data_IF_155900529453
#
_entry.id   IF_155900529453
#
_cell.length_a   1.000
_cell.length_b   1.000
_cell.length_c   1.000
_cell.angle_alpha   90.00
_cell.angle_beta   90.00
_cell.angle_gamma   90.00
#
_symmetry.space_group_name_H-M   'P 1'
#
loop_
_entity.id
_entity.type
_entity.pdbx_description
1 polymer ?
#
# COMPACT_ATOMS: atom_id res chain seq x y z
N UNK A 1 -9.07 42.89 10.77
CA UNK A 1 -10.61 42.56 10.58
C UNK A 1 -10.79 41.20 11.05
N UNK A 2 -12.15 40.93 11.35
CA UNK A 2 -12.53 39.82 12.20
C UNK A 2 -12.87 38.35 11.54
N UNK A 3 -12.36 37.38 11.64
CA UNK A 3 -12.40 35.78 11.23
C UNK A 3 -13.98 35.95 10.78
N UNK A 4 -14.16 35.20 9.29
CA UNK A 4 -15.55 35.00 8.88
C UNK A 4 -16.01 33.23 9.52
N UNK A 5 -17.46 33.64 9.94
CA UNK A 5 -17.47 32.10 10.84
C UNK A 5 -18.37 31.35 9.98
N UNK A 6 -17.58 30.86 9.47
CA UNK A 6 -17.67 29.39 8.28
C UNK A 6 -18.83 28.80 8.43
N UNK A 7 -19.27 28.48 9.29
CA UNK A 7 -20.41 27.53 9.95
C UNK A 7 -21.15 28.28 10.44
N UNK A 8 -21.45 29.40 9.94
CA UNK A 8 -23.02 30.22 10.22
C UNK A 8 -23.40 30.53 8.75
N UNK A 9 -22.37 30.43 7.95
CA UNK A 9 -23.34 30.65 6.08
C UNK A 9 -24.18 29.25 6.35
N UNK A 10 -24.99 29.50 5.48
CA UNK A 10 -26.00 28.78 4.58
C UNK A 10 -25.11 27.58 3.96
N UNK A 11 -25.64 26.47 4.12
CA UNK A 11 -25.08 25.11 3.50
C UNK A 11 -24.90 25.35 2.08
N UNK A 12 -25.78 25.97 1.10
CA UNK A 12 -25.11 26.18 -0.45
C UNK A 12 -23.70 26.86 -0.63
N UNK A 13 -23.61 27.76 0.40
CA UNK A 13 -22.15 28.36 -0.44
C UNK A 13 -21.14 27.81 0.65
N UNK A 14 -21.72 27.27 1.99
CA UNK A 14 -20.80 26.52 2.58
C UNK A 14 -20.19 25.59 2.33
N UNK A 15 -21.30 24.82 1.17
CA UNK A 15 -20.98 23.48 0.02
C UNK A 15 -20.19 23.88 -0.96
N UNK A 16 -20.16 24.76 -1.61
CA UNK A 16 -19.32 25.26 -2.96
C UNK A 16 -17.93 25.52 -2.32
N UNK A 17 -17.88 26.01 -1.13
CA UNK A 17 -16.28 26.65 -0.47
C UNK A 17 -15.60 25.70 -0.31
N UNK A 18 -16.06 23.84 0.52
CA UNK A 18 -15.74 22.60 0.60
C UNK A 18 -15.35 21.91 -0.87
N UNK A 19 -16.02 22.42 -1.83
CA UNK A 19 -16.17 21.39 -2.89
C UNK A 19 -14.55 22.55 -3.38
N UNK A 20 -14.24 23.56 -3.59
CA UNK A 20 -13.39 24.39 -4.50
C UNK A 20 -12.48 24.10 -3.38
N UNK A 21 -11.70 23.05 -1.78
CA UNK A 21 -10.84 22.96 -1.48
C UNK A 21 -10.23 22.19 -2.12
N UNK A 22 -8.57 22.02 -1.77
CA UNK A 22 -8.23 20.33 -1.96
C UNK A 22 -8.34 19.49 -0.60
N UNK A 23 -7.56 18.29 -0.96
CA UNK A 23 -7.75 16.86 -0.01
C UNK A 23 -7.43 17.39 1.07
N UNK A 24 -6.17 17.73 1.68
CA UNK A 24 -5.77 18.18 3.10
C UNK A 24 -6.25 19.12 3.71
N UNK A 25 -7.01 20.49 2.91
CA UNK A 25 -8.24 21.20 3.52
C UNK A 25 -8.97 20.83 3.87
N UNK A 26 -9.69 19.71 3.34
CA UNK A 26 -10.89 18.97 4.00
C UNK A 26 -10.67 18.26 4.65
N UNK A 27 -9.56 16.79 4.90
CA UNK A 27 -9.12 16.38 5.75
C UNK A 27 -9.23 17.26 7.13
N UNK A 28 -8.52 18.04 6.95
CA UNK A 28 -8.01 18.96 8.63
C UNK A 28 -9.39 19.93 8.83
N UNK A 29 -10.34 19.92 8.07
CA UNK A 29 -11.71 20.89 8.62
C UNK A 29 -12.20 19.42 8.42
N UNK A 30 -12.27 18.40 8.45
CA UNK A 30 -13.26 17.15 8.38
C UNK A 30 -12.74 16.80 9.96
N UNK A 31 -11.46 17.40 10.70
CA UNK A 31 -11.11 16.98 12.18
C UNK A 31 -11.58 17.58 13.33
N UNK A 32 -11.69 19.15 12.88
CA UNK A 32 -11.82 19.80 13.59
C UNK A 32 -13.37 19.32 14.63
N UNK A 33 -14.55 19.06 14.31
CA UNK A 33 -15.64 17.92 14.91
C UNK A 33 -16.32 17.34 14.18
N UNK A 34 -17.26 17.07 14.96
CA UNK A 34 -18.43 15.73 14.34
C UNK A 34 -19.50 16.82 13.50
N UNK A 35 -19.43 18.04 13.81
CA UNK A 35 -20.29 18.59 12.61
C UNK A 35 -19.81 19.33 11.22
N UNK A 36 -18.19 19.52 10.98
CA UNK A 36 -17.94 19.70 9.92
C UNK A 36 -17.56 18.89 9.52
N UNK A 37 -17.03 17.03 10.07
CA UNK A 37 -17.17 16.12 9.21
C UNK A 37 -18.24 15.74 8.51
N UNK A 38 -19.41 16.14 9.31
CA UNK A 38 -20.99 15.94 8.88
C UNK A 38 -21.06 16.21 7.25
N UNK A 39 -20.52 17.61 7.36
CA UNK A 39 -20.52 18.90 6.28
C UNK A 39 -20.00 18.47 5.16
N UNK A 40 -18.50 18.23 5.30
CA UNK A 40 -17.79 17.84 4.65
C UNK A 40 -18.53 16.37 3.60
N UNK A 41 -18.75 14.97 4.41
CA UNK A 41 -20.00 14.11 3.74
C UNK A 41 -21.00 14.27 3.05
N UNK A 42 -21.60 15.64 2.98
CA UNK A 42 -22.85 16.36 2.21
C UNK A 42 -22.12 17.22 1.44
N UNK A 43 -20.76 17.53 0.97
CA UNK A 43 -20.18 18.64 -0.21
C UNK A 43 -19.80 17.93 -0.97
N UNK A 44 -18.69 16.95 -0.44
CA UNK A 44 -17.82 16.31 -0.95
C UNK A 44 -18.56 14.99 -1.42
N UNK A 45 -18.63 14.75 -3.07
CA UNK A 45 -18.53 13.33 -4.44
C UNK A 45 -17.90 13.29 -4.70
N UNK A 46 -16.29 13.26 -4.69
CA UNK A 46 -15.37 13.39 -5.14
C UNK A 46 -14.76 12.01 -4.66
N UNK A 47 -14.34 11.18 -6.21
CA UNK A 47 -14.06 9.87 -6.29
C UNK A 47 -12.14 10.56 -5.77
N UNK A 48 -11.80 9.42 -4.58
CA UNK A 48 -10.61 9.25 -4.04
C UNK A 48 -9.81 7.95 -4.59
N UNK A 49 -8.72 7.66 -4.99
CA UNK A 49 -8.19 6.86 -5.92
C UNK A 49 -6.53 6.55 -5.04
N UNK A 50 -6.97 5.23 -3.95
CA UNK A 50 -5.90 5.54 -2.83
C UNK A 50 -4.58 4.23 -2.91
N UNK A 51 -3.14 4.60 -2.85
CA UNK A 51 -1.93 3.98 -3.01
C UNK A 51 -1.62 4.14 -2.06
N UNK A 52 -1.65 2.19 -1.45
CA UNK A 52 -0.33 2.44 -0.19
C UNK A 52 0.82 1.83 -0.43
N UNK A 53 1.90 2.66 0.77
CA UNK A 53 2.96 2.30 0.63
C UNK A 53 3.76 2.50 1.98
N UNK A 54 5.15 1.98 2.29
CA UNK A 54 5.93 2.23 2.85
C UNK A 54 7.48 2.29 2.15
N UNK A 55 7.53 3.20 2.22
CA UNK A 55 9.19 3.49 1.56
C UNK A 55 9.99 3.24 2.49
N UNK A 56 10.22 4.85 3.36
CA UNK A 56 10.96 5.37 4.20
C UNK A 56 10.05 5.22 5.63
N UNK A 57 8.70 5.73 5.15
CA UNK A 57 8.02 6.17 6.03
C UNK A 57 6.45 5.44 5.64
N UNK A 58 5.35 5.24 5.99
CA UNK A 58 3.95 5.30 5.98
C UNK A 58 3.63 6.22 5.36
N UNK A 59 3.57 6.06 3.98
CA UNK A 59 2.51 6.50 2.85
C UNK A 59 1.24 6.34 2.45
N UNK A 60 0.18 7.55 2.42
CA UNK A 60 -1.13 7.22 1.71
C UNK A 60 -0.84 8.29 0.57
N UNK A 61 -0.83 7.92 -0.36
CA UNK A 61 -0.86 8.39 -1.87
C UNK A 61 -2.11 8.43 -2.43
N UNK A 62 -3.06 9.81 -3.44
CA UNK A 62 -4.41 9.90 -3.62
C UNK A 62 -4.28 10.67 -4.24
N UNK A 63 -5.31 10.17 -5.40
CA UNK A 63 -5.71 10.78 -6.47
C UNK A 63 -6.67 10.80 -6.36
N UNK A 64 -7.38 12.33 -6.59
CA UNK A 64 -9.15 13.00 -6.87
C UNK A 64 -9.38 12.87 -8.63
N UNK A 65 -10.70 12.06 -8.96
CA UNK A 65 -10.64 12.00 -10.29
C UNK A 65 -12.48 12.68 -10.15
N UNK A 66 -12.67 13.41 -11.17
CA UNK A 66 -13.80 13.84 -11.60
C UNK A 66 -14.64 13.25 -12.77
N UNK A 67 -13.74 12.09 -13.34
CA UNK A 67 -14.21 11.27 -14.97
C UNK A 67 -14.12 10.30 -14.74
N UNK A 68 -12.99 9.89 -13.97
CA UNK A 68 -12.54 8.25 -13.99
C UNK A 68 -11.36 7.61 -14.32
N UNK A 69 -10.26 8.40 -14.78
CA UNK A 69 -9.34 8.19 -15.77
C UNK A 69 -8.13 8.39 -14.84
N UNK A 70 -6.46 8.28 -15.08
CA UNK A 70 -5.64 8.06 -14.10
C UNK A 70 -4.31 8.92 -14.85
N UNK A 71 -4.27 9.67 -15.56
CA UNK A 71 -3.27 10.39 -16.40
C UNK A 71 -3.44 12.13 -16.31
N UNK A 72 -2.66 12.54 -15.79
CA UNK A 72 -2.33 14.27 -15.52
C UNK A 72 -2.83 14.97 -14.16
N UNK A 73 -3.43 14.06 -13.22
CA UNK A 73 -3.54 14.70 -12.05
C UNK A 73 -3.13 15.25 -11.13
N UNK A 74 -3.14 16.44 -10.20
CA UNK A 74 -2.46 16.45 -8.99
C UNK A 74 -2.39 14.72 -7.81
N UNK A 75 -1.19 15.18 -7.39
CA UNK A 75 -1.76 13.94 -6.08
C UNK A 75 -0.92 14.33 -5.11
N UNK A 76 -2.02 13.66 -4.34
CA UNK A 76 -1.40 14.07 -2.73
C UNK A 76 -1.17 12.81 -1.68
N UNK A 77 -0.25 13.26 -1.50
CA UNK A 77 0.87 12.27 -0.66
C UNK A 77 0.69 12.18 0.83
N UNK A 78 0.10 11.75 1.91
CA UNK A 78 0.51 12.11 3.02
C UNK A 78 1.64 11.25 3.70
N UNK A 79 2.57 11.89 4.06
CA UNK A 79 3.83 10.54 4.93
C UNK A 79 3.59 10.76 6.03
N UNK A 80 3.57 9.77 7.04
CA UNK A 80 3.46 9.62 8.49
C UNK A 80 5.03 9.40 9.08
N UNK A 81 5.43 10.44 9.80
CA UNK A 81 7.21 10.32 10.41
C UNK A 81 6.69 10.71 11.59
N UNK A 82 8.10 9.47 12.71
CA UNK A 82 8.18 9.77 14.05
C UNK A 82 8.13 11.36 14.15
N UNK A 83 8.09 11.66 15.63
CA UNK A 83 8.00 13.22 15.84
C UNK A 83 9.33 13.62 16.69
N UNK A 84 10.03 12.35 16.14
CA UNK A 84 11.62 12.86 16.44
C UNK A 84 12.28 13.05 15.46
N UNK A 85 11.86 12.95 14.41
CA UNK A 85 11.88 13.52 12.82
C UNK A 85 11.95 14.82 12.37
N UNK A 86 10.73 14.93 13.18
CA UNK A 86 10.18 16.78 13.13
C UNK A 86 11.56 17.63 13.05
N UNK A 87 12.06 18.23 12.57
CA UNK A 87 12.69 20.02 11.61
C UNK A 87 12.27 21.30 11.80
N UNK A 88 12.51 21.96 11.42
CA UNK A 88 12.18 23.09 11.38
C UNK A 88 11.32 23.37 9.64
N UNK A 89 11.13 21.91 9.07
CA UNK A 89 10.77 22.16 7.42
C UNK A 89 9.46 22.40 7.61
N UNK A 90 9.04 22.82 6.57
CA UNK A 90 7.53 22.61 5.97
C UNK A 90 6.68 21.93 5.90
N UNK A 91 5.59 21.69 6.73
CA UNK A 91 4.65 19.95 6.76
C UNK A 91 3.81 19.94 4.93
N UNK A 92 4.45 20.98 4.14
CA UNK A 92 3.55 21.06 2.87
C UNK A 92 4.96 21.47 2.14
N UNK A 93 4.71 20.44 0.85
CA UNK A 93 5.73 20.82 -0.39
C UNK A 93 5.02 20.63 -1.35
N UNK A 94 5.42 20.87 -2.52
CA UNK A 94 4.86 20.60 -4.16
C UNK A 94 5.83 20.84 -4.96
N UNK A 95 5.90 19.52 -5.57
CA UNK A 95 6.53 18.98 -6.55
C UNK A 95 6.40 19.24 -7.92
N UNK A 96 6.52 20.38 -8.81
CA UNK A 96 5.77 20.88 -10.13
C UNK A 96 6.01 19.68 -10.73
N UNK A 97 7.45 19.53 -10.72
CA UNK A 97 7.69 18.55 -12.53
C UNK A 97 6.42 16.99 -11.88
N UNK A 98 6.29 16.60 -10.97
CA UNK A 98 5.14 15.11 -10.71
C UNK A 98 3.87 15.87 -10.41
N UNK A 99 3.58 16.82 -10.12
CA UNK A 99 2.63 17.82 -9.90
C UNK A 99 1.94 16.86 -8.15
N UNK A 100 2.84 16.75 -7.29
CA UNK A 100 2.50 15.97 -6.24
C UNK A 100 2.76 17.00 -4.96
N UNK A 101 1.90 17.55 -4.53
CA UNK A 101 1.82 17.78 -2.86
C UNK A 101 1.72 16.58 -2.04
N UNK A 102 2.37 17.17 -1.26
CA UNK A 102 3.44 16.67 0.23
C UNK A 102 2.87 16.86 1.35
N UNK A 103 2.25 16.12 2.20
CA UNK A 103 1.78 16.49 3.62
C UNK A 103 2.41 15.62 4.46
N UNK A 104 3.69 16.16 5.49
CA UNK A 104 4.44 15.94 6.28
C UNK A 104 3.63 15.71 7.83
N UNK A 105 3.18 14.78 8.39
CA UNK A 105 2.07 14.11 9.64
C UNK A 105 3.48 14.12 10.50
N UNK A 106 3.30 14.16 12.05
CA UNK A 106 3.66 13.53 12.89
C UNK A 106 3.06 13.01 13.65
N UNK A 107 3.89 11.89 14.47
CA UNK A 107 3.36 11.55 15.52
C UNK A 107 4.34 10.58 16.62
N UNK A 108 4.12 10.31 17.82
CA UNK A 108 4.79 9.09 18.77
C UNK A 108 3.94 7.68 18.06
N UNK A 109 3.03 7.52 17.07
CA UNK A 109 3.15 6.43 16.72
C UNK A 109 2.69 6.60 15.08
N UNK A 110 3.37 6.28 14.37
CA UNK A 110 2.95 7.29 12.76
C UNK A 110 2.10 5.98 12.19
N UNK A 111 1.83 4.57 12.42
CA UNK A 111 1.15 3.64 11.82
C UNK A 111 -0.16 4.10 12.75
N UNK A 112 -0.46 4.09 13.66
CA UNK A 112 -1.91 4.57 13.99
C UNK A 112 -2.37 6.31 13.51
N UNK A 113 -1.07 6.86 13.04
CA UNK A 113 -1.72 8.43 12.89
C UNK A 113 -2.01 7.63 10.85
N UNK A 114 -1.49 6.62 10.99
CA UNK A 114 -1.58 6.18 8.99
C UNK A 114 -3.40 5.23 8.95
N UNK A 115 -3.40 4.72 9.80
CA UNK A 115 -4.82 4.19 10.31
C UNK A 115 -5.84 4.99 10.12
N UNK A 116 -5.61 6.46 11.11
CA UNK A 116 -6.56 7.07 11.12
C UNK A 116 -6.94 7.97 10.17
N UNK A 117 -5.95 8.28 9.31
CA UNK A 117 -5.72 9.32 8.02
C UNK A 117 -6.79 8.72 7.24
N UNK A 118 -5.77 7.18 6.82
CA UNK A 118 -6.67 6.26 5.67
C UNK A 118 -8.46 5.91 6.23
N UNK A 119 -8.62 5.95 7.39
CA UNK A 119 -10.17 5.92 8.01
C UNK A 119 -10.41 7.05 7.69
N UNK A 120 -10.40 8.14 8.02
CA UNK A 120 -10.68 9.51 7.75
C UNK A 120 -11.16 9.75 6.14
N UNK A 121 -10.10 9.16 5.43
CA UNK A 121 -10.31 9.53 3.82
C UNK A 121 -11.88 8.64 3.46
N UNK A 122 -11.56 7.20 3.89
CA UNK A 122 -12.79 6.63 4.26
C UNK A 122 -14.15 7.02 4.23
N UNK A 123 -14.04 7.60 5.40
CA UNK A 123 -15.34 8.32 5.99
C UNK A 123 -15.59 9.58 5.10
N UNK A 124 -14.56 10.55 4.41
CA UNK A 124 -14.86 11.51 3.86
C UNK A 124 -14.92 11.35 2.52
N UNK A 125 -14.61 10.84 1.82
CA UNK A 125 -14.84 10.81 0.78
C UNK A 125 -15.08 9.43 -0.25
N UNK A 126 -15.05 8.95 -1.69
CA UNK A 126 -15.88 7.97 -2.18
C UNK A 126 -14.55 7.11 -2.84
N UNK A 127 -14.19 6.11 -1.66
CA UNK A 127 -12.79 5.70 -2.00
C UNK A 127 -12.73 4.44 -2.47
N UNK A 128 -11.15 4.19 -3.10
CA UNK A 128 -11.11 2.97 -3.48
C UNK A 128 -9.39 2.88 -3.20
N UNK A 129 -9.05 1.44 -2.69
CA UNK A 129 -7.89 1.01 -2.99
C UNK A 129 -7.43 0.40 -3.95
N UNK A 130 -6.59 1.40 -4.55
CA UNK A 130 -5.81 0.77 -6.22
C UNK A 130 -4.88 0.11 -5.83
N UNK A 131 -4.21 0.40 -5.21
CA UNK A 131 -2.63 -0.72 -4.93
C UNK A 131 -2.20 -0.48 -3.44
N UNK A 132 -1.37 -1.23 -3.40
CA UNK A 132 -1.05 -1.41 -1.97
C UNK A 132 0.47 -1.65 -2.61
N UNK A 133 1.41 -1.69 -1.64
CA UNK A 133 3.28 -1.78 -2.09
C UNK A 133 3.94 -2.67 -0.60
N UNK A 134 3.66 -3.25 -0.25
CA UNK A 134 4.45 -3.96 0.57
C UNK A 134 5.67 -4.37 0.88
N UNK A 135 6.44 -3.61 0.19
CA UNK A 135 7.74 -3.54 -0.24
C UNK A 135 8.76 -3.45 0.70
N UNK A 136 8.72 -2.20 1.91
CA UNK A 136 9.35 -2.14 2.91
C UNK A 136 8.33 -1.94 4.62
N UNK A 137 7.72 -3.25 4.34
CA UNK A 137 6.89 -3.53 5.64
C UNK A 137 7.37 -4.63 6.64
N UNK A 138 7.47 -4.18 7.83
CA UNK A 138 7.45 -5.47 8.49
C UNK A 138 6.11 -6.05 8.75
N UNK A 139 6.15 -7.45 9.22
CA UNK A 139 5.26 -8.39 9.87
C UNK A 139 4.16 -7.74 10.43
N UNK A 140 5.03 -6.92 11.57
CA UNK A 140 4.17 -6.50 12.67
C UNK A 140 3.01 -5.57 12.35
N UNK A 141 3.76 -4.86 11.33
CA UNK A 141 2.80 -3.34 10.86
C UNK A 141 1.96 -3.21 9.72
N UNK A 142 2.13 -4.59 9.21
CA UNK A 142 1.43 -5.20 8.38
C UNK A 142 0.01 -5.40 9.11
N UNK A 143 0.13 -6.32 10.16
CA UNK A 143 -0.91 -7.21 10.77
C UNK A 143 -1.70 -5.93 10.89
N UNK A 144 -2.36 -5.03 11.72
CA UNK A 144 -2.92 -4.08 11.66
C UNK A 144 -3.65 -3.05 10.83
N UNK A 145 -2.73 -3.01 9.46
CA UNK A 145 -3.27 -2.56 8.27
C UNK A 145 -4.21 -3.47 7.45
N UNK A 146 -3.82 -5.27 7.32
CA UNK A 146 -5.02 -6.06 7.20
C UNK A 146 -5.77 -6.30 7.61
N UNK A 147 -5.62 -5.87 9.13
CA UNK A 147 -7.10 -6.04 9.97
C UNK A 147 -7.96 -5.25 10.15
N UNK A 148 -7.27 -3.66 9.71
CA UNK A 148 -8.15 -2.70 9.03
C UNK A 148 -9.18 -2.41 7.35
N UNK A 149 -8.37 -3.41 6.83
CA UNK A 149 -8.89 -3.52 5.54
C UNK A 149 -9.98 -4.65 5.77
N UNK A 150 -9.76 -5.58 6.21
CA UNK A 150 -10.46 -6.44 6.25
C UNK A 150 -11.82 -6.50 7.42
N UNK A 151 -11.68 -5.53 8.11
CA UNK A 151 -12.62 -4.63 8.78
C UNK A 151 -13.31 -3.51 8.02
N UNK A 152 -13.23 -3.25 7.07
CA UNK A 152 -13.58 -2.03 6.10
C UNK A 152 -14.70 -2.40 5.23
N UNK A 153 -16.36 -2.46 5.36
CA UNK A 153 -16.96 -2.76 4.62
C UNK A 153 -17.27 -2.05 3.66
N UNK A 154 -16.72 -0.76 3.20
CA UNK A 154 -16.65 -0.02 2.22
C UNK A 154 -15.74 -0.83 1.11
N UNK A 155 -14.53 -1.55 1.52
CA UNK A 155 -13.14 -2.03 0.64
C UNK A 155 -13.84 -3.80 0.56
N UNK A 156 -14.12 -3.99 -0.44
CA UNK A 156 -14.95 -4.96 -1.52
C UNK A 156 -13.70 -5.96 -2.22
N UNK A 157 -12.49 -4.75 -3.12
CA UNK A 157 -11.70 -5.59 -3.68
C UNK A 157 -10.30 -4.37 -3.75
N UNK A 158 -9.47 -5.13 -3.82
CA UNK A 158 -7.81 -4.21 -4.07
C UNK A 158 -7.65 -4.51 -5.54
N UNK A 159 -7.16 -3.33 -6.08
CA UNK A 159 -6.85 -3.68 -7.79
C UNK A 159 -5.51 -4.28 -7.94
N UNK A 160 -4.53 -3.36 -7.01
CA UNK A 160 -3.29 -4.61 -6.98
C UNK A 160 -2.67 -4.60 -5.85
N UNK A 161 -2.28 -5.65 -5.65
CA UNK A 161 -1.08 -5.53 -4.60
C UNK A 161 0.11 -6.29 -5.25
N UNK A 162 1.18 -5.67 -4.61
CA UNK A 162 2.71 -5.71 -4.90
C UNK A 162 3.53 -5.96 -3.86
N UNK A 163 4.22 -7.21 -4.18
CA UNK A 163 5.49 -7.86 -3.04
C UNK A 163 6.68 -7.40 -3.57
N UNK A 164 7.77 -7.15 -2.70
CA UNK A 164 9.36 -7.37 -3.65
C UNK A 164 9.70 -8.36 -3.03
N UNK A 165 10.12 -9.54 -2.74
CA UNK A 165 10.30 -10.31 -2.60
C UNK A 165 11.62 -10.59 -2.41
N UNK A 166 12.06 -10.74 -0.97
CA UNK A 166 13.50 -11.49 -0.84
C UNK A 166 13.61 -11.87 0.31
N UNK A 167 14.92 -12.74 1.18
CA UNK A 167 15.27 -13.11 2.10
C UNK A 167 13.88 -12.96 2.95
N UNK A 168 14.15 -11.87 3.68
CA UNK A 168 13.60 -11.31 4.84
C UNK A 168 12.07 -11.34 4.27
N UNK A 169 11.32 -11.04 2.96
CA UNK A 169 9.67 -10.60 3.25
C UNK A 169 8.90 -11.81 2.94
N UNK A 170 9.82 -12.93 2.54
CA UNK A 170 8.65 -14.49 2.46
C UNK A 170 7.61 -14.31 3.72
N UNK A 171 7.83 -14.18 4.89
CA UNK A 171 6.72 -13.99 5.96
C UNK A 171 5.65 -13.22 5.67
N UNK A 172 6.28 -11.74 4.71
CA UNK A 172 5.62 -10.87 4.63
C UNK A 172 4.04 -11.41 3.92
N UNK A 173 4.58 -12.32 2.39
CA UNK A 173 3.64 -13.11 1.37
C UNK A 173 2.36 -14.07 3.06
N UNK A 174 3.64 -14.79 3.10
CA UNK A 174 2.71 -15.67 4.07
C UNK A 174 1.68 -15.14 4.72
N UNK A 175 1.93 -14.17 5.38
CA UNK A 175 1.01 -13.36 6.64
C UNK A 175 0.00 -12.77 6.18
N UNK A 176 0.51 -12.59 4.47
CA UNK A 176 -0.76 -11.94 4.15
C UNK A 176 -1.99 -12.73 3.36
N UNK A 177 -1.32 -13.68 2.57
CA UNK A 177 -2.02 -14.81 2.38
C UNK A 177 -3.38 -15.72 3.19
N UNK A 178 -2.97 -15.77 4.25
CA UNK A 178 -2.98 -16.17 5.05
C UNK A 178 -4.36 -15.50 5.93
N UNK A 179 -4.29 -13.95 5.58
CA UNK A 179 -5.13 -13.16 7.10
C UNK A 179 -5.99 -12.53 6.05
N UNK A 180 -5.56 -12.56 4.45
CA UNK A 180 -6.24 -10.71 3.52
C UNK A 180 -7.73 -11.85 3.37
N UNK A 181 -8.73 -11.05 3.70
CA UNK A 181 -9.79 -11.85 3.25
C UNK A 181 -10.71 -11.23 2.40
N UNK A 182 -10.38 -9.96 1.79
CA UNK A 182 -11.28 -8.98 0.89
C UNK A 182 -10.36 -9.52 -0.67
N UNK A 183 -11.54 -8.93 -1.54
CA UNK A 183 -11.10 -9.75 -3.07
C UNK A 183 -10.41 -8.66 -3.74
N UNK A 184 -9.49 -9.78 -4.31
CA UNK A 184 -7.93 -9.32 -5.56
C UNK A 184 -8.20 -8.62 -6.90
N UNK A 185 -8.01 -8.17 -7.51
CA UNK A 185 -8.10 -7.88 -8.88
C UNK A 185 -6.87 -8.76 -9.44
N UNK A 186 -5.93 -7.70 -10.09
CA UNK A 186 -4.17 -8.16 -10.08
C UNK A 186 -3.16 -8.54 -9.02
N UNK A 187 -2.81 -9.67 -9.07
CA UNK A 187 -1.69 -10.06 -8.36
C UNK A 187 -0.52 -9.60 -8.95
N UNK A 188 0.58 -8.68 -8.64
CA UNK A 188 1.88 -8.30 -9.32
C UNK A 188 2.86 -8.71 -8.15
N UNK A 189 3.49 -9.69 -8.63
CA UNK A 189 4.42 -10.66 -7.81
C UNK A 189 5.78 -10.35 -7.95
N UNK A 190 6.90 -9.54 -7.63
CA UNK A 190 7.86 -9.09 -7.87
C UNK A 190 9.39 -9.55 -7.37
N UNK A 191 9.35 -11.10 -7.64
CA UNK A 191 10.48 -11.80 -7.12
C UNK A 191 12.18 -11.06 -7.36
N UNK A 192 12.58 -10.58 -6.34
CA UNK A 192 13.97 -10.35 -6.24
C UNK A 192 14.50 -11.27 -5.81
N UNK A 193 15.30 -12.68 -6.49
CA UNK A 193 15.88 -13.02 -6.28
C UNK A 193 17.52 -13.22 -6.65
N UNK A 194 18.36 -12.68 -5.70
CA UNK A 194 20.19 -13.10 -6.06
C UNK A 194 20.40 -14.49 -5.92
N UNK A 195 21.49 -14.80 -6.65
CA UNK A 195 22.34 -15.53 -6.57
C UNK A 195 23.59 -15.56 -5.98
N UNK A 196 23.28 -15.93 -4.82
CA UNK A 196 24.90 -15.54 -3.71
C UNK A 196 26.51 -16.69 -4.23
N UNK A 197 27.00 -16.07 -5.20
CA UNK A 197 28.53 -16.56 -5.54
C UNK A 197 29.34 -16.35 -4.42
N UNK A 198 29.74 -17.59 -4.24
CA UNK A 198 30.96 -17.93 -3.18
C UNK A 198 32.35 -18.06 -4.17
N UNK A 199 33.09 -16.63 -3.88
CA UNK A 199 34.17 -16.52 -4.29
C UNK A 199 35.19 -17.76 -3.92
N UNK A 200 36.36 -18.07 -4.61
CA UNK A 200 37.00 -19.48 -4.01
C UNK A 200 38.04 -18.64 -3.13
N UNK A 201 38.12 -17.25 -2.12
CA UNK A 201 38.40 -16.83 -1.52
C UNK A 201 37.85 -16.63 -0.34
N UNK A 202 36.37 -17.17 -0.03
CA UNK A 202 35.16 -17.44 1.06
C UNK A 202 34.59 -16.29 0.69
N UNK A 203 34.69 -14.72 -0.16
CA UNK A 203 33.76 -14.07 -0.13
C UNK A 203 32.62 -14.09 -0.88
N UNK A 204 31.60 -13.95 -0.05
CA UNK A 204 29.80 -14.11 -1.21
C UNK A 204 29.82 -12.78 -1.92
N UNK A 205 29.14 -13.16 -3.14
CA UNK A 205 28.79 -11.94 -3.69
C UNK A 205 27.18 -12.26 -4.49
N UNK A 206 26.38 -11.66 -4.72
CA UNK A 206 25.19 -11.90 -4.79
C UNK A 206 25.29 -10.94 -6.06
N UNK A 207 24.81 -11.68 -7.15
CA UNK A 207 24.14 -11.83 -8.55
C UNK A 207 22.93 -11.81 -8.64
N UNK A 208 21.96 -10.47 -8.65
CA UNK A 208 20.72 -10.32 -8.99
C UNK A 208 20.00 -10.22 -10.06
N UNK A 209 19.53 -11.13 -10.58
CA UNK A 209 18.54 -11.25 -12.08
C UNK A 209 17.16 -12.62 -11.91
N UNK A 210 16.15 -11.89 -11.73
CA UNK A 210 15.31 -12.40 -12.80
C UNK A 210 14.29 -11.95 -12.19
N UNK A 211 13.02 -11.37 -13.47
CA UNK A 211 11.77 -11.02 -13.31
C UNK A 211 10.78 -12.01 -14.32
N UNK A 212 9.67 -12.05 -13.53
CA UNK A 212 8.70 -13.25 -13.93
C UNK A 212 7.16 -12.20 -13.74
N UNK A 213 6.39 -11.46 -14.56
CA UNK A 213 4.63 -10.80 -14.22
C UNK A 213 4.06 -11.72 -14.46
N UNK A 214 3.23 -12.52 -13.79
CA UNK A 214 2.23 -13.29 -14.47
C UNK A 214 1.12 -12.50 -14.66
N UNK A 215 0.11 -12.55 -15.70
CA UNK A 215 -1.10 -11.80 -16.32
C UNK A 215 -2.52 -12.61 -15.39
N UNK A 216 -2.48 -13.64 -14.82
CA UNK A 216 -3.44 -14.16 -13.65
C UNK A 216 -3.20 -15.49 -13.27
N UNK A 217 -4.00 -16.13 -11.87
CA UNK A 217 -3.96 -16.99 -11.26
C UNK A 217 -3.38 -18.54 -11.57
N UNK A 218 -3.73 -18.33 -13.10
CA UNK A 218 -3.63 -19.61 -13.76
C UNK A 218 -2.47 -19.77 -14.64
N UNK A 219 -1.62 -18.94 -14.56
CA UNK A 219 -0.61 -18.83 -15.79
C UNK A 219 0.59 -19.63 -15.15
N UNK A 220 0.70 -20.80 -15.91
CA UNK A 220 1.93 -21.42 -15.99
C UNK A 220 3.18 -20.67 -15.94
N UNK A 221 4.23 -20.64 -15.22
CA UNK A 221 5.38 -20.06 -15.17
C UNK A 221 5.99 -20.64 -16.63
N UNK A 222 6.58 -20.23 -17.35
CA UNK A 222 7.34 -20.68 -19.00
C UNK A 222 8.60 -21.64 -18.08
N UNK A 223 8.29 -23.04 -18.61
CA UNK A 223 9.07 -23.92 -18.42
C UNK A 223 10.61 -23.25 -19.05
N UNK A 224 10.90 -22.58 -19.96
CA UNK A 224 12.09 -21.93 -19.99
C UNK A 224 12.73 -21.05 -18.81
N UNK A 225 11.90 -20.43 -18.02
CA UNK A 225 13.12 -20.01 -17.05
C UNK A 225 12.74 -21.31 -16.10
N UNK A 226 12.21 -22.33 -15.96
CA UNK A 226 12.18 -23.63 -15.32
C UNK A 226 13.39 -24.36 -15.67
N UNK A 227 14.01 -23.75 -16.85
CA UNK A 227 14.87 -25.06 -17.27
C UNK A 227 15.91 -24.05 -17.26
N UNK A 228 16.31 -22.85 -17.16
CA UNK A 228 17.15 -21.92 -16.53
C UNK A 228 17.96 -22.19 -15.55
N UNK A 229 16.80 -21.95 -14.80
CA UNK A 229 17.14 -22.55 -12.90
C UNK A 229 17.43 -23.93 -12.48
N UNK A 230 17.34 -24.84 -13.27
CA UNK A 230 17.37 -25.94 -13.31
C UNK A 230 18.47 -26.22 -13.76
N UNK A 231 19.26 -26.21 -15.10
CA UNK A 231 20.18 -26.53 -15.70
C UNK A 231 21.62 -25.58 -14.65
N UNK A 232 21.45 -24.34 -13.56
CA UNK A 232 22.32 -24.04 -12.69
C UNK A 232 22.46 -24.70 -11.43
N UNK A 233 21.13 -25.57 -11.05
CA UNK A 233 21.22 -26.41 -10.29
C UNK A 233 22.63 -27.35 -10.25
N UNK A 234 22.69 -28.14 -11.26
CA UNK A 234 23.72 -29.28 -11.51
C UNK A 234 24.80 -28.59 -11.41
N UNK A 235 25.31 -27.29 -11.30
CA UNK A 235 27.02 -26.89 -11.02
C UNK A 235 27.07 -26.75 -9.25
N UNK A 236 26.11 -27.53 -8.81
CA UNK A 236 26.56 -27.35 -7.31
C UNK A 236 25.58 -25.92 -6.70
N UNK A 237 25.00 -24.97 -7.27
CA UNK A 237 24.29 -24.65 -6.50
C UNK A 237 23.01 -24.38 -5.67
N UNK A 238 23.14 -25.02 -4.51
CA UNK A 238 21.45 -25.17 -3.91
C UNK A 238 20.30 -23.80 -4.21
N UNK A 239 19.21 -24.13 -4.72
CA UNK A 239 18.17 -23.16 -4.29
C UNK A 239 17.15 -23.90 -3.84
N UNK A 240 16.09 -23.32 -2.57
CA UNK A 240 15.15 -23.82 -2.05
C UNK A 240 13.87 -22.99 -2.78
N UNK A 241 13.27 -23.88 -3.73
CA UNK A 241 12.27 -23.21 -4.17
C UNK A 241 11.13 -23.81 -3.48
N UNK A 242 10.11 -23.23 -2.65
CA UNK A 242 8.93 -23.38 -2.44
C UNK A 242 7.78 -23.23 -3.18
N UNK A 243 7.12 -23.80 -3.41
CA UNK A 243 5.83 -24.26 -4.09
C UNK A 243 4.82 -23.60 -3.43
N UNK A 244 3.89 -22.63 -4.07
CA UNK A 244 2.63 -22.18 -3.81
C UNK A 244 1.54 -22.56 -4.30
N UNK A 245 0.62 -23.62 -4.35
CA UNK A 245 -0.20 -23.45 -5.41
C UNK A 245 -1.53 -24.50 -4.83
N UNK A 246 -2.72 -23.25 -4.73
CA UNK A 246 -3.57 -23.70 -3.29
C UNK A 246 -4.06 -25.04 -4.02
N UNK A 247 -3.48 -25.89 -3.91
CA UNK A 247 -4.26 -27.47 -4.14
C UNK A 247 -3.64 -28.36 -3.64
N UNK A 248 -3.07 -28.28 -2.36
CA UNK A 248 -2.38 -29.13 -1.18
C UNK A 248 -2.97 -28.67 -0.05
N UNK A 249 -4.23 -28.52 -0.09
CA UNK A 249 -4.66 -28.12 1.69
C UNK A 249 -5.26 -29.80 2.27
N UNK A 250 -5.10 -30.92 1.28
CA UNK A 250 -5.57 -32.62 1.95
C UNK A 250 -4.39 -33.56 1.71
N UNK A 251 -3.44 -33.03 1.83
CA UNK A 251 -2.23 -33.78 2.37
C UNK A 251 -1.53 -33.27 3.72
N UNK A 252 -1.65 -32.72 4.28
CA UNK A 252 -0.89 -32.29 5.75
C UNK A 252 -1.37 -33.18 7.09
N UNK A 253 -2.57 -34.18 6.93
CA UNK A 253 -2.97 -34.95 7.62
C UNK A 253 -2.68 -36.70 7.69
N UNK A 254 -1.47 -36.94 7.07
CA UNK A 254 -1.04 -38.58 7.00
C UNK A 254 0.25 -38.66 6.81
N UNK A 255 1.30 -37.57 7.24
CA UNK A 255 2.66 -38.15 7.45
C UNK A 255 3.16 -37.68 8.96
N UNK A 256 2.77 -38.13 10.01
CA UNK A 256 2.93 -38.49 10.88
C UNK A 256 2.85 -39.27 10.91
N UNK A 257 3.24 -40.65 11.11
CA UNK A 257 3.77 -42.31 11.38
C UNK A 257 5.05 -42.59 10.10
N UNK A 258 5.89 -43.27 10.90
CA UNK A 258 7.03 -44.28 10.32
C UNK A 258 8.15 -43.78 9.77
N UNK A 259 9.22 -43.48 9.26
CA UNK A 259 9.90 -44.26 10.22
C UNK A 259 11.15 -43.66 11.28
#
# INVERSE_FOLDING_TARGET
MSPLPLLRLPFLPLKNIIQNWNIYEICEFAKVSKRTKNLVKLAVKKTAYIILNNLENFQIETTISESGGMSLWDTWLFKMKDISERDNTESEDYNESNRTHTFTLFSENPLLLFLETLKLLFEVFDCSIHSVYWNNWNSEDMRPVIDWMNGCDKLTTIRNVRFMLNVNNQMTLALFLETFQKKLGRQYHWYYGGVDIQRVDGKIGTVMWTHYVGSNEHEKIPKTLLKNSRKRNKNGLGMIVTWFSRREETRFKSQTRRK
#
